data_IF_716787916797
#
_entry.id   IF_716787916797
#
_cell.length_a   1.000
_cell.length_b   1.000
_cell.length_c   1.000
_cell.angle_alpha   90.00
_cell.angle_beta   90.00
_cell.angle_gamma   90.00
#
_symmetry.space_group_name_H-M   'P 1'
#
loop_
_entity.id
_entity.type
_entity.pdbx_description
1 polymer ?
#
# COMPACT_ATOMS: atom_id res chain seq x y z
N UNK A 1 33.74 -12.39 -57.20
CA UNK A 1 33.12 -12.74 -56.45
C UNK A 1 33.44 -14.10 -56.10
N UNK A 2 33.39 -14.96 -57.29
CA UNK A 2 34.17 -16.44 -57.19
C UNK A 2 35.45 -16.97 -56.57
N UNK A 3 36.22 -15.87 -57.27
CA UNK A 3 37.93 -16.40 -56.84
C UNK A 3 38.58 -16.09 -55.40
N UNK A 4 37.65 -15.36 -54.63
CA UNK A 4 38.30 -15.23 -53.23
C UNK A 4 38.13 -16.86 -52.53
N UNK A 5 37.12 -17.12 -52.58
CA UNK A 5 37.12 -18.57 -51.87
C UNK A 5 38.03 -19.99 -52.42
N UNK A 6 39.00 -19.74 -53.75
CA UNK A 6 39.76 -20.64 -53.99
C UNK A 6 40.80 -21.33 -52.90
N UNK A 7 41.39 -20.65 -51.41
CA UNK A 7 42.11 -21.13 -51.03
C UNK A 7 41.40 -21.99 -49.68
N UNK A 8 41.90 -22.99 -49.48
CA UNK A 8 41.39 -24.13 -48.70
C UNK A 8 41.50 -23.54 -47.19
N UNK A 9 42.60 -22.23 -46.68
CA UNK A 9 42.41 -21.80 -45.64
C UNK A 9 41.01 -21.44 -45.61
N UNK A 10 40.52 -20.27 -46.96
CA UNK A 10 39.93 -18.89 -46.33
C UNK A 10 38.57 -20.08 -45.72
N UNK A 11 38.28 -21.28 -47.16
CA UNK A 11 37.08 -21.84 -46.52
C UNK A 11 36.95 -22.51 -44.88
N UNK A 12 38.08 -22.90 -44.59
CA UNK A 12 38.15 -23.65 -43.50
C UNK A 12 37.81 -22.41 -42.05
N UNK A 13 38.69 -21.07 -42.61
CA UNK A 13 38.47 -20.02 -41.81
C UNK A 13 36.59 -19.70 -42.03
N UNK A 14 36.03 -19.75 -42.87
CA UNK A 14 34.53 -19.13 -43.02
C UNK A 14 34.08 -20.59 -42.14
N UNK A 15 33.90 -21.17 -42.70
CA UNK A 15 32.88 -22.57 -41.37
C UNK A 15 33.37 -22.70 -40.20
N UNK A 16 33.98 -21.73 -39.55
CA UNK A 16 34.19 -21.74 -38.10
C UNK A 16 33.90 -20.64 -37.22
N UNK A 17 34.07 -19.46 -38.63
CA UNK A 17 34.15 -17.76 -37.77
C UNK A 17 32.27 -17.92 -38.22
N UNK A 18 31.29 -17.98 -38.88
CA UNK A 18 30.51 -17.51 -38.97
C UNK A 18 29.47 -18.35 -38.38
N UNK A 19 29.82 -19.91 -38.08
CA UNK A 19 29.04 -19.79 -36.73
C UNK A 19 29.69 -19.26 -35.26
N UNK A 20 30.82 -19.18 -35.16
CA UNK A 20 31.60 -18.17 -33.73
C UNK A 20 30.76 -16.74 -33.59
N UNK A 21 30.66 -16.00 -34.58
CA UNK A 21 30.21 -14.65 -35.09
C UNK A 21 28.61 -15.03 -34.86
N UNK A 22 27.75 -15.83 -35.12
CA UNK A 22 26.70 -15.82 -34.08
C UNK A 22 26.52 -16.41 -33.29
N UNK A 23 27.16 -17.39 -32.74
CA UNK A 23 26.97 -17.75 -31.42
C UNK A 23 27.59 -16.17 -30.20
N UNK A 24 28.22 -15.37 -30.83
CA UNK A 24 28.45 -14.07 -30.15
C UNK A 24 27.57 -13.06 -30.08
N UNK A 25 26.95 -13.03 -31.22
CA UNK A 25 25.60 -12.25 -31.62
C UNK A 25 24.29 -12.61 -30.30
N UNK A 26 24.20 -13.92 -30.71
CA UNK A 26 23.55 -14.59 -29.55
C UNK A 26 23.65 -14.66 -27.98
N UNK A 27 24.89 -14.95 -28.03
CA UNK A 27 25.19 -14.35 -26.50
C UNK A 27 25.62 -13.01 -25.78
N UNK A 28 25.82 -12.03 -27.00
CA UNK A 28 25.51 -10.92 -26.25
C UNK A 28 23.86 -10.12 -25.60
N UNK A 29 22.79 -10.69 -26.92
CA UNK A 29 21.53 -10.43 -26.76
C UNK A 29 21.13 -11.22 -25.40
N UNK A 30 21.62 -12.60 -25.31
CA UNK A 30 21.38 -12.98 -23.82
C UNK A 30 21.72 -12.69 -22.80
N UNK A 31 23.19 -12.21 -22.50
CA UNK A 31 23.41 -11.40 -21.44
C UNK A 31 22.68 -9.96 -21.53
N UNK A 32 22.29 -9.59 -22.65
CA UNK A 32 21.57 -7.95 -22.34
C UNK A 32 20.39 -8.17 -21.69
N UNK A 33 19.37 -9.52 -22.59
CA UNK A 33 18.30 -9.94 -21.36
C UNK A 33 18.36 -9.74 -20.11
N UNK A 34 19.54 -10.96 -19.47
CA UNK A 34 19.64 -10.85 -18.61
C UNK A 34 19.65 -9.95 -17.62
N UNK A 35 20.92 -8.74 -17.68
CA UNK A 35 20.80 -7.35 -17.26
C UNK A 35 19.96 -6.65 -17.19
N UNK A 36 18.41 -6.66 -18.08
CA UNK A 36 17.63 -5.99 -17.67
C UNK A 36 16.28 -7.19 -16.89
N UNK A 37 16.65 -8.12 -17.21
CA UNK A 37 15.63 -9.22 -16.52
C UNK A 37 16.40 -8.61 -15.06
N UNK A 38 17.68 -8.63 -14.25
CA UNK A 38 18.28 -7.93 -13.34
C UNK A 38 17.80 -7.34 -13.08
N UNK A 39 18.21 -5.70 -13.51
CA UNK A 39 18.17 -4.48 -13.27
C UNK A 39 16.02 -4.73 -12.86
N UNK A 40 14.82 -5.34 -13.33
CA UNK A 40 13.24 -5.34 -13.17
C UNK A 40 13.44 -5.67 -11.80
N UNK A 41 13.84 -6.97 -11.51
CA UNK A 41 13.90 -7.69 -10.25
C UNK A 41 14.59 -6.50 -8.75
N UNK A 42 15.59 -6.16 -9.86
CA UNK A 42 16.10 -5.31 -8.38
C UNK A 42 14.60 -3.99 -8.13
N UNK A 43 14.10 -3.40 -8.88
CA UNK A 43 13.32 -2.39 -8.98
C UNK A 43 12.10 -3.01 -8.47
N UNK A 44 11.55 -4.55 -8.42
CA UNK A 44 10.51 -5.06 -7.59
C UNK A 44 10.68 -5.41 -6.68
N UNK A 45 12.06 -5.31 -5.70
CA UNK A 45 12.39 -5.86 -4.90
C UNK A 45 11.95 -4.40 -3.73
N UNK A 46 12.72 -3.08 -4.49
CA UNK A 46 12.23 -1.95 -3.54
C UNK A 46 11.08 -1.54 -3.49
N UNK A 47 10.34 -1.57 -4.85
CA UNK A 47 8.47 -1.48 -4.83
C UNK A 47 7.65 -2.67 -3.69
N UNK A 48 8.25 -3.89 -3.56
CA UNK A 48 7.52 -4.53 -2.45
C UNK A 48 8.26 -3.87 -0.83
N UNK A 49 9.58 -3.64 -1.28
CA UNK A 49 9.70 -2.96 0.53
C UNK A 49 8.58 -1.85 0.77
N UNK A 50 8.73 -1.07 -0.49
CA UNK A 50 8.08 1.01 -0.14
C UNK A 50 6.34 0.67 0.15
N UNK A 51 5.82 -0.71 -0.81
CA UNK A 51 4.34 -1.02 -0.28
C UNK A 51 4.44 -1.70 0.94
N UNK A 52 5.07 -2.72 1.57
CA UNK A 52 5.18 -3.07 2.85
C UNK A 52 5.19 -1.95 4.05
N UNK A 53 6.22 -1.13 3.83
CA UNK A 53 6.19 -0.66 5.01
C UNK A 53 5.28 0.89 4.86
N UNK A 54 4.71 1.13 3.57
CA UNK A 54 3.79 2.07 3.68
C UNK A 54 2.37 1.65 3.93
N UNK A 55 2.08 0.43 3.36
CA UNK A 55 1.03 -0.36 4.42
C UNK A 55 0.83 -0.38 5.55
N UNK A 56 2.42 -0.94 6.24
CA UNK A 56 2.45 -0.96 8.04
C UNK A 56 1.91 0.37 8.20
N UNK A 57 2.47 1.46 7.94
CA UNK A 57 2.21 2.77 8.39
C UNK A 57 0.80 3.03 8.40
N UNK A 58 0.23 3.09 7.17
CA UNK A 58 -1.34 3.00 7.18
C UNK A 58 -2.44 2.28 8.15
N UNK A 59 -1.82 1.30 8.17
CA UNK A 59 -2.36 0.33 9.43
C UNK A 59 -2.63 0.52 10.50
N UNK A 60 -1.26 1.06 10.97
CA UNK A 60 -0.71 1.45 12.43
C UNK A 60 -1.72 3.13 12.31
N UNK A 61 -1.90 4.09 11.64
CA UNK A 61 -2.54 5.20 11.74
C UNK A 61 -3.87 5.14 12.48
N UNK A 62 -4.66 3.82 10.78
CA UNK A 62 -6.18 3.30 11.25
C UNK A 62 -6.53 2.62 12.28
N UNK A 63 -5.12 2.33 12.98
CA UNK A 63 -5.66 1.90 14.23
C UNK A 63 -5.75 3.02 15.31
N UNK A 64 -4.84 4.28 15.52
CA UNK A 64 -4.39 5.14 16.41
C UNK A 64 -5.79 5.86 16.29
N UNK A 65 -5.76 6.03 15.18
CA UNK A 65 -7.14 6.68 14.35
C UNK A 65 -8.79 6.13 14.87
N UNK A 66 -8.94 5.11 15.33
CA UNK A 66 -10.15 3.96 15.76
C UNK A 66 -10.08 4.17 17.10
N UNK A 67 -8.59 4.17 18.14
CA UNK A 67 -8.42 4.44 19.18
C UNK A 67 -8.05 5.88 19.52
N UNK A 68 -8.18 6.68 19.18
CA UNK A 68 -8.26 8.47 19.51
C UNK A 68 -9.90 8.56 19.49
N UNK A 69 -10.96 8.12 18.71
CA UNK A 69 -12.20 8.24 18.45
C UNK A 69 -13.08 7.22 19.38
N UNK A 70 -12.27 6.17 19.90
CA UNK A 70 -12.82 5.12 21.29
C UNK A 70 -12.27 5.87 22.06
N UNK A 71 -11.42 6.83 22.38
CA UNK A 71 -10.87 7.47 24.08
C UNK A 71 -11.99 8.69 24.09
N UNK A 72 -11.99 9.62 22.81
CA UNK A 72 -13.17 10.97 22.97
C UNK A 72 -14.63 10.32 23.26
N UNK A 73 -15.16 8.83 22.37
CA UNK A 73 -16.40 9.04 22.92
C UNK A 73 -17.08 8.12 24.02
N UNK A 74 -15.71 8.01 24.95
CA UNK A 74 -16.22 7.59 26.19
C UNK A 74 -15.02 7.85 27.04
N UNK A 75 -14.60 7.98 28.37
CA UNK A 75 -13.61 7.98 29.16
C UNK A 75 -13.21 6.51 29.90
N UNK A 76 -12.57 5.80 29.21
CA UNK A 76 -11.55 4.80 29.83
C UNK A 76 -10.53 4.63 29.93
N UNK A 77 -9.56 4.57 31.24
CA UNK A 77 -8.29 3.88 31.04
C UNK A 77 -7.91 3.15 30.37
N UNK A 78 -8.47 2.41 29.63
CA UNK A 78 -8.59 0.95 28.75
C UNK A 78 -8.13 1.79 27.30
N UNK A 79 -8.13 2.55 27.33
CA UNK A 79 -8.19 3.18 25.62
C UNK A 79 -7.84 4.10 25.62
N UNK A 80 -7.35 4.80 26.97
CA UNK A 80 -6.04 5.82 27.41
C UNK A 80 -5.14 5.06 27.06
N UNK A 81 -4.78 4.03 27.68
CA UNK A 81 -3.32 3.06 27.54
C UNK A 81 -2.78 2.27 26.30
N UNK A 82 -4.33 1.75 25.53
CA UNK A 82 -4.54 1.27 24.47
C UNK A 82 -3.99 2.19 23.58
N UNK A 83 -4.58 3.80 23.23
CA UNK A 83 -4.42 4.99 22.97
C UNK A 83 -2.50 4.77 22.85
N UNK A 84 -1.82 5.13 24.73
CA UNK A 84 -0.81 5.43 24.48
C UNK A 84 0.09 4.31 23.48
N UNK A 85 0.11 2.77 23.44
CA UNK A 85 0.73 1.82 23.23
C UNK A 85 0.92 2.05 21.66
N UNK A 86 -0.12 2.18 20.98
CA UNK A 86 -0.42 2.60 19.49
C UNK A 86 0.07 3.49 19.11
N UNK A 87 0.30 4.64 20.03
CA UNK A 87 0.94 6.28 19.36
C UNK A 87 2.52 5.61 19.07
N UNK A 88 3.26 4.29 20.21
CA UNK A 88 4.59 4.24 19.79
C UNK A 88 4.45 3.37 18.22
N UNK A 89 3.79 2.93 18.34
CA UNK A 89 3.97 1.57 17.13
C UNK A 89 3.82 2.60 15.78
N UNK A 90 2.69 3.56 15.77
CA UNK A 90 2.64 4.71 14.64
C UNK A 90 3.88 5.59 14.58
N UNK A 91 3.95 5.70 15.39
CA UNK A 91 6.22 6.38 15.58
C UNK A 91 6.87 5.71 15.08
N UNK A 92 6.64 4.40 15.56
CA UNK A 92 7.84 3.07 14.99
C UNK A 92 8.03 3.34 13.51
N UNK A 93 6.50 3.14 13.13
CA UNK A 93 6.46 2.85 11.37
C UNK A 93 6.81 3.97 10.49
N UNK A 94 6.48 5.45 11.14
CA UNK A 94 6.39 6.70 10.80
C UNK A 94 7.91 6.58 10.33
N UNK A 95 8.75 6.78 11.53
CA UNK A 95 10.81 6.66 11.32
C UNK A 95 10.82 5.44 10.28
N UNK A 96 10.24 4.16 10.62
CA UNK A 96 10.46 3.39 9.32
C UNK A 96 10.24 3.88 8.15
N UNK A 97 9.12 4.33 7.80
CA UNK A 97 8.53 5.24 6.46
C UNK A 97 9.24 6.15 6.00
N UNK A 98 9.79 6.87 6.73
CA UNK A 98 10.75 7.98 6.47
C UNK A 98 12.91 7.58 6.43
N UNK A 99 12.85 6.71 7.24
CA UNK A 99 14.17 5.83 6.80
C UNK A 99 13.60 5.63 5.08
N UNK A 100 13.23 4.60 5.04
CA UNK A 100 12.37 3.84 3.74
C UNK A 100 12.75 5.37 2.29
N UNK A 101 12.23 6.43 2.74
CA UNK A 101 11.88 7.62 1.74
C UNK A 101 13.81 7.96 1.39
N UNK A 102 14.63 8.07 2.16
CA UNK A 102 16.09 8.29 1.92
C UNK A 102 16.71 7.35 0.77
N UNK A 103 16.39 6.56 0.95
CA UNK A 103 16.73 5.48 0.05
C UNK A 103 16.07 5.19 -1.70
N UNK A 104 15.08 5.82 -2.00
CA UNK A 104 14.00 5.17 -2.62
C UNK A 104 13.59 6.47 -3.29
N UNK A 105 14.28 6.83 -3.39
CA UNK A 105 13.36 8.55 -4.25
C UNK A 105 12.73 8.42 -5.46
N UNK A 106 13.43 7.22 -6.78
CA UNK A 106 12.84 7.03 -7.39
C UNK A 106 11.33 6.09 -7.66
N UNK A 107 10.94 5.99 -6.63
CA UNK A 107 9.90 5.46 -6.14
C UNK A 107 8.48 6.43 -5.84
N UNK A 108 8.55 7.24 -5.91
CA UNK A 108 7.46 8.03 -5.63
C UNK A 108 7.46 10.18 -5.85
N UNK A 109 6.35 10.38 -6.21
CA UNK A 109 6.43 11.59 -6.49
C UNK A 109 6.85 12.48 -4.88
N UNK A 110 7.97 13.15 -5.21
CA UNK A 110 8.24 14.04 -3.95
C UNK A 110 7.17 15.07 -3.80
N UNK A 111 6.53 15.40 -4.44
CA UNK A 111 5.41 16.33 -3.57
C UNK A 111 4.28 16.00 -2.87
N UNK A 112 4.19 14.29 -2.92
CA UNK A 112 2.55 13.54 -2.65
C UNK A 112 3.70 13.16 -1.57
N UNK A 113 4.97 13.08 -1.14
CA UNK A 113 5.59 12.75 0.34
C UNK A 113 5.59 13.68 0.49
N UNK A 114 6.06 15.22 0.23
CA UNK A 114 5.75 16.26 1.19
C UNK A 114 4.54 16.37 1.61
N UNK A 115 3.84 16.44 1.23
CA UNK A 115 2.67 16.65 1.62
C UNK A 115 2.08 15.70 2.64
N UNK A 116 2.41 14.32 2.67
CA UNK A 116 2.37 13.50 3.71
C UNK A 116 3.25 13.35 5.15
N UNK A 117 4.30 14.14 4.73
CA UNK A 117 5.79 14.34 5.60
C UNK A 117 4.79 16.13 6.74
N UNK A 118 4.81 16.86 5.61
CA UNK A 118 4.06 18.46 6.25
C UNK A 118 2.66 17.73 6.96
N UNK A 119 1.76 16.86 6.42
CA UNK A 119 0.47 16.97 7.51
C UNK A 119 0.98 15.99 8.74
N UNK A 120 2.18 15.16 8.55
CA UNK A 120 2.66 14.27 9.80
C UNK A 120 3.10 14.88 11.27
N UNK A 121 4.03 16.10 10.60
CA UNK A 121 3.94 16.73 11.42
C UNK A 121 3.37 17.37 12.44
N UNK A 122 1.92 17.35 12.32
CA UNK A 122 1.26 18.10 13.00
C UNK A 122 0.38 16.80 14.35
N UNK A 123 0.81 16.08 13.57
CA UNK A 123 0.11 14.90 14.82
C UNK A 123 0.34 14.85 16.25
N UNK A 124 1.39 15.49 16.15
CA UNK A 124 1.63 15.99 17.99
C UNK A 124 0.61 16.75 18.27
N UNK A 125 0.01 17.97 17.74
CA UNK A 125 -1.21 18.90 18.17
C UNK A 125 -2.28 18.07 18.30
N UNK A 126 -2.34 17.52 17.49
CA UNK A 126 -4.09 16.60 17.25
C UNK A 126 -3.94 15.53 18.52
N UNK A 127 -2.69 14.76 18.67
CA UNK A 127 -2.52 13.93 19.69
C UNK A 127 -2.93 15.06 21.28
N UNK A 128 -2.09 15.67 21.62
CA UNK A 128 -2.59 16.93 22.84
C UNK A 128 -4.12 17.53 22.32
N UNK A 129 -4.96 17.60 21.58
CA UNK A 129 -6.06 18.18 21.65
C UNK A 129 -6.67 16.95 21.78
N UNK A 130 -6.28 15.43 21.24
CA UNK A 130 -7.50 14.38 21.50
C UNK A 130 -7.20 13.83 23.69
N UNK A 131 -5.89 14.63 23.77
CA UNK A 131 -5.80 13.65 25.17
C UNK A 131 -6.65 14.91 26.04
N UNK A 132 -6.68 16.43 25.87
CA UNK A 132 -7.39 17.01 26.39
C UNK A 132 -8.61 17.18 25.96
N UNK A 133 -9.41 16.30 25.08
CA UNK A 133 -10.88 16.29 24.64
C UNK A 133 -10.96 17.40 24.11
N UNK A 134 -10.08 18.30 23.31
CA UNK A 134 -10.45 19.66 22.81
C UNK A 134 -11.29 19.79 21.40
N UNK A 135 -11.24 18.56 20.63
CA UNK A 135 -11.39 18.27 19.25
C UNK A 135 -12.59 17.75 19.02
N UNK A 136 -13.44 17.69 18.07
CA UNK A 136 -13.94 16.94 17.07
C UNK A 136 -14.07 15.49 16.54
N UNK A 137 -14.71 14.43 16.56
CA UNK A 137 -14.47 13.63 16.09
C UNK A 137 -14.34 13.75 14.41
N UNK A 138 -14.68 14.67 14.45
CA UNK A 138 -14.92 14.93 12.64
C UNK A 138 -13.28 15.13 12.56
N UNK A 139 -13.02 16.19 13.31
CA UNK A 139 -11.28 16.12 13.29
C UNK A 139 -10.23 15.60 13.15
N UNK A 140 -10.54 14.33 14.25
CA UNK A 140 -9.79 13.26 14.34
C UNK A 140 -10.02 12.42 12.82
N UNK A 141 -11.16 12.01 13.05
CA UNK A 141 -11.34 11.36 11.31
C UNK A 141 -10.84 11.86 10.12
N UNK A 142 -10.78 13.48 9.76
CA UNK A 142 -10.28 14.28 8.67
C UNK A 142 -8.51 13.67 8.65
N UNK A 143 -7.88 14.03 10.11
CA UNK A 143 -6.64 14.28 9.93
C UNK A 143 -6.01 13.23 9.84
N UNK A 144 -6.51 12.14 10.57
CA UNK A 144 -5.51 10.59 10.42
C UNK A 144 -6.12 10.05 8.99
N UNK A 145 -7.37 10.37 8.42
CA UNK A 145 -7.79 9.83 7.03
C UNK A 145 -7.51 10.31 6.05
N UNK A 146 -6.98 11.57 6.04
CA UNK A 146 -6.16 12.54 5.28
C UNK A 146 -4.57 11.74 5.17
N UNK A 147 -4.07 11.37 5.91
CA UNK A 147 -2.30 11.01 5.72
C UNK A 147 -2.78 9.55 5.05
N UNK A 148 -3.61 9.14 5.72
CA UNK A 148 -4.09 7.42 4.99
C UNK A 148 -4.24 7.37 3.74
N UNK A 149 -5.20 8.20 3.17
CA UNK A 149 -5.61 8.26 1.73
C UNK A 149 -3.90 8.93 0.83
N UNK A 150 -3.45 10.03 1.40
CA UNK A 150 -2.20 10.68 0.61
C UNK A 150 -1.18 9.59 0.73
N UNK A 151 -0.87 8.55 1.69
CA UNK A 151 0.28 7.53 1.91
C UNK A 151 -0.49 6.40 0.33
N UNK A 152 -2.27 6.12 0.83
CA UNK A 152 -2.87 5.31 -0.45
C UNK A 152 -2.39 5.60 -1.60
N UNK A 153 -2.73 6.78 -1.98
CA UNK A 153 -2.31 7.31 -3.20
C UNK A 153 -0.82 7.34 -3.76
N UNK A 154 0.29 7.76 -2.66
CA UNK A 154 1.75 7.44 -2.78
C UNK A 154 1.86 5.91 -3.45
N UNK A 155 1.44 5.07 -3.46
CA UNK A 155 1.04 3.90 -3.91
C UNK A 155 0.80 3.47 -5.61
N UNK A 156 0.08 4.52 -6.20
CA UNK A 156 -0.51 4.54 -7.51
C UNK A 156 0.40 4.56 -8.56
N UNK A 157 1.62 5.57 -8.05
CA UNK A 157 2.67 5.86 -8.71
C UNK A 157 3.80 4.38 -9.22
N UNK A 158 3.38 3.79 -8.50
CA UNK A 158 4.41 2.10 -8.58
C UNK A 158 3.55 1.64 -10.19
N UNK A 159 2.17 1.76 -10.69
CA UNK A 159 1.53 1.62 -11.91
C UNK A 159 2.40 1.94 -12.94
N UNK A 160 2.80 3.06 -12.98
CA UNK A 160 3.27 3.92 -13.69
C UNK A 160 4.90 3.52 -14.77
N UNK A 161 5.25 2.49 -13.97
CA UNK A 161 6.56 1.74 -14.53
C UNK A 161 6.29 0.46 -15.06
N UNK A 162 5.15 0.21 -15.96
CA UNK A 162 4.96 -1.31 -15.94
C UNK A 162 5.93 -1.83 -16.49
N UNK A 163 5.86 -2.69 -15.65
CA UNK A 163 7.29 -4.21 -15.70
C UNK A 163 6.05 -5.52 -16.42
N UNK A 164 5.39 -5.49 -16.22
CA UNK A 164 4.41 -6.66 -17.21
C UNK A 164 2.87 -6.43 -16.66
N UNK A 165 2.31 -7.28 -16.98
CA UNK A 165 0.20 -7.20 -16.79
C UNK A 165 0.19 -8.28 -15.40
N UNK A 166 0.56 -8.88 -14.98
CA UNK A 166 0.43 -9.46 -13.93
C UNK A 166 0.76 -8.93 -12.63
N UNK A 167 2.15 -8.19 -12.83
CA UNK A 167 2.63 -7.09 -11.26
C UNK A 167 1.49 -6.19 -11.20
N UNK A 168 1.09 -5.70 -12.55
CA UNK A 168 0.69 -4.44 -12.28
C UNK A 168 -0.83 -4.72 -12.11
N UNK A 169 -1.31 -5.45 -12.28
CA UNK A 169 -2.74 -6.35 -11.93
C UNK A 169 -2.35 -6.29 -10.25
N UNK A 170 -2.05 -6.99 -9.92
CA UNK A 170 -1.08 -7.10 -8.41
C UNK A 170 -1.35 -5.61 -7.44
N UNK A 171 -0.61 -4.99 -8.41
CA UNK A 171 -0.18 -3.30 -7.84
C UNK A 171 -1.93 -2.63 -7.64
N UNK A 172 -2.88 -2.92 -8.70
CA UNK A 172 -4.06 -2.39 -8.85
C UNK A 172 -5.07 -3.05 -7.50
N UNK A 173 -4.99 -4.33 -7.86
CA UNK A 173 -5.84 -5.34 -6.57
C UNK A 173 -5.31 -4.88 -5.17
N UNK A 174 -3.94 -4.83 -5.21
CA UNK A 174 -3.61 -3.95 -3.36
C UNK A 174 -4.28 -2.58 -3.16
N UNK A 175 -4.10 -1.83 -4.07
CA UNK A 175 -4.45 0.03 -3.75
C UNK A 175 -6.00 -0.42 -3.24
N UNK A 176 -6.59 -0.79 -4.58
CA UNK A 176 -8.27 -1.62 -3.92
C UNK A 176 -8.42 -2.10 -2.78
N UNK A 177 -7.23 -3.31 -2.49
CA UNK A 177 -7.87 -3.76 -0.84
C UNK A 177 -7.22 -2.38 0.43
N UNK A 178 -6.93 -1.61 0.23
CA UNK A 178 -5.94 -0.64 0.67
C UNK A 178 -7.21 0.39 1.05
N UNK A 179 -7.53 0.81 0.07
CA UNK A 179 -9.23 1.71 0.06
C UNK A 179 -10.11 1.29 0.42
N UNK A 180 -10.23 -0.69 0.32
CA UNK A 180 -11.37 -1.27 0.91
C UNK A 180 -10.99 -1.16 2.65
N UNK A 181 -9.90 -1.46 3.54
CA UNK A 181 -9.56 -1.35 4.47
C UNK A 181 -9.83 0.12 5.27
N UNK A 182 -9.79 0.93 4.30
CA UNK A 182 -9.44 2.45 4.56
C UNK A 182 -11.41 2.80 4.83
N UNK A 183 -12.36 2.60 3.98
CA UNK A 183 -13.37 2.78 4.19
C UNK A 183 -14.43 2.05 5.29
N UNK A 184 -13.53 0.41 5.49
CA UNK A 184 -14.24 -0.17 6.59
C UNK A 184 -13.79 0.35 7.77
N UNK A 185 -12.51 0.46 7.91
CA UNK A 185 -11.89 1.43 8.94
C UNK A 185 -12.84 2.56 9.47
N UNK A 186 -13.20 3.80 8.79
CA UNK A 186 -13.78 4.72 9.15
C UNK A 186 -15.10 4.56 9.37
N UNK A 187 -16.01 3.57 8.59
CA UNK A 187 -17.20 3.10 9.08
C UNK A 187 -16.81 2.20 10.86
N UNK A 188 -16.00 1.48 10.78
CA UNK A 188 -15.77 0.82 12.56
C UNK A 188 -15.69 2.06 13.40
N UNK A 189 -15.18 2.52 12.92
CA UNK A 189 -15.08 4.35 13.84
C UNK A 189 -16.07 5.19 13.90
N UNK A 190 -16.87 5.23 13.06
CA UNK A 190 -17.91 6.05 12.89
C UNK A 190 -19.06 5.64 14.01
N UNK A 191 -19.82 3.94 13.74
CA UNK A 191 -20.34 3.03 14.28
C UNK A 191 -20.00 2.87 15.90
N UNK A 192 -18.68 2.56 15.81
CA UNK A 192 -18.82 2.49 17.59
C UNK A 192 -18.80 3.75 18.59
N UNK A 193 -18.32 4.84 17.73
CA UNK A 193 -18.53 6.25 18.18
C UNK A 193 -20.31 6.07 18.46
N UNK A 194 -21.03 5.84 17.82
CA UNK A 194 -22.50 6.16 17.81
C UNK A 194 -23.17 5.39 18.88
N UNK A 195 -22.47 3.75 18.92
CA UNK A 195 -23.11 2.70 19.70
C UNK A 195 -22.18 3.31 21.34
N UNK A 196 -21.46 3.83 21.35
CA UNK A 196 -20.72 4.52 22.94
C UNK A 196 -21.40 5.71 23.17
N UNK A 197 -21.74 6.51 22.71
CA UNK A 197 -22.81 7.77 22.88
C UNK A 197 -23.80 8.17 22.41
N UNK A 198 -24.57 7.18 22.18
CA UNK A 198 -26.08 7.05 21.76
C UNK A 198 -26.49 7.90 20.79
N UNK A 199 -25.46 8.65 20.32
CA UNK A 199 -25.90 9.96 19.34
C UNK A 199 -25.67 9.93 18.02
N UNK A 200 -26.70 9.39 17.52
CA UNK A 200 -27.23 9.80 16.12
C UNK A 200 -27.08 10.66 15.35
N UNK A 201 -26.40 11.94 14.93
CA UNK A 201 -26.57 13.14 14.32
C UNK A 201 -26.93 12.86 12.83
N UNK A 202 -27.34 13.39 11.76
CA UNK A 202 -27.80 13.20 10.58
C UNK A 202 -26.55 13.52 9.87
N UNK A 203 -25.40 14.45 10.45
CA UNK A 203 -24.25 14.61 9.60
C UNK A 203 -23.49 13.04 9.65
N UNK A 204 -23.31 12.43 10.64
CA UNK A 204 -22.79 11.24 11.15
C UNK A 204 -23.61 10.02 9.91
N UNK A 205 -24.96 10.06 9.98
CA UNK A 205 -25.34 8.52 9.18
C UNK A 205 -25.42 9.13 7.77
N UNK A 206 -25.53 10.50 7.11
CA UNK A 206 -25.00 10.80 5.73
C UNK A 206 -23.70 10.28 5.31
N UNK A 207 -22.77 10.24 6.57
CA UNK A 207 -21.28 9.76 6.06
C UNK A 207 -21.15 8.46 6.07
N UNK A 208 -21.97 7.63 7.03
CA UNK A 208 -22.04 6.15 6.82
C UNK A 208 -22.90 5.89 5.60
N UNK A 209 -24.09 6.15 5.16
CA UNK A 209 -24.41 6.08 3.36
C UNK A 209 -23.41 6.53 2.68
N UNK A 210 -22.53 7.55 2.44
CA UNK A 210 -21.39 7.64 1.85
C UNK A 210 -20.29 6.24 2.03
N UNK A 211 -20.10 6.18 3.00
CA UNK A 211 -18.69 4.95 3.32
C UNK A 211 -19.56 3.92 2.48
N UNK A 212 -20.76 3.18 2.92
CA UNK A 212 -21.48 2.12 2.04
C UNK A 212 -21.11 1.98 0.78
N UNK A 213 -21.91 3.07 -0.07
CA UNK A 213 -21.86 3.35 -1.32
C UNK A 213 -20.71 3.40 -1.76
N UNK A 214 -19.48 4.09 -1.50
CA UNK A 214 -18.20 3.67 -2.11
C UNK A 214 -17.26 2.61 -1.47
N UNK A 215 -17.54 1.76 -0.35
CA UNK A 215 -17.27 0.68 -0.50
C UNK A 215 -17.91 -0.61 -1.25
N UNK A 216 -19.09 -0.21 -1.30
CA UNK A 216 -19.83 -1.03 -2.30
C UNK A 216 -19.31 -1.01 -3.82
N UNK A 217 -19.11 -0.15 -4.46
CA UNK A 217 -18.20 0.48 -5.67
C UNK A 217 -16.66 -0.01 -5.75
N UNK A 218 -15.67 -0.12 -4.70
CA UNK A 218 -14.21 -0.73 -4.06
C UNK A 218 -14.30 -1.82 -4.36
N UNK A 219 -15.64 -2.63 -3.66
CA UNK A 219 -15.71 -4.01 -3.61
C UNK A 219 -15.85 -4.33 -4.88
N UNK A 220 -16.85 -4.00 -6.25
CA UNK A 220 -17.02 -4.46 -7.09
C UNK A 220 -16.01 -4.49 -8.02
N UNK A 221 -14.98 -3.34 -8.36
CA UNK A 221 -13.84 -3.06 -8.54
C UNK A 221 -12.93 -4.03 -8.63
N UNK A 222 -12.48 -4.07 -6.64
CA UNK A 222 -11.23 -5.17 -7.06
C UNK A 222 -11.83 -6.35 -7.22
N UNK A 223 -13.15 -6.99 -7.05
CA UNK A 223 -13.15 -8.93 -7.73
C UNK A 223 -13.54 -8.56 -9.02
N UNK A 224 -13.77 -7.39 -9.87
CA UNK A 224 -13.41 -7.46 -11.24
C UNK A 224 -12.14 -7.38 -11.71
N UNK A 225 -11.12 -7.36 -10.81
CA UNK A 225 -9.69 -6.86 -11.41
C UNK A 225 -8.85 -7.94 -11.02
N UNK A 226 -8.99 -8.46 -9.72
CA UNK A 226 -8.32 -9.30 -8.89
C UNK A 226 -8.16 -10.72 -9.48
N UNK A 227 -6.87 -11.47 -9.29
CA UNK A 227 -6.64 -12.58 -9.74
C UNK A 227 -7.36 -13.52 -8.87
N UNK A 228 -7.34 -14.60 -9.44
CA UNK A 228 -8.10 -16.39 -8.78
C UNK A 228 -7.49 -16.01 -7.64
N UNK A 229 -5.71 -16.06 -7.85
CA UNK A 229 -5.12 -15.89 -6.55
C UNK A 229 -5.39 -15.32 -5.11
N UNK A 230 -5.91 -14.02 -5.63
CA UNK A 230 -5.37 -12.90 -4.42
C UNK A 230 -7.16 -13.07 -3.88
N UNK A 231 -8.27 -13.42 -4.61
CA UNK A 231 -9.38 -13.57 -4.17
C UNK A 231 -9.24 -14.86 -3.45
N UNK A 232 -8.81 -15.43 -4.00
CA UNK A 232 -8.90 -17.18 -2.91
C UNK A 232 -8.19 -16.98 -1.36
N UNK A 233 -7.36 -15.65 -1.74
CA UNK A 233 -6.25 -15.30 -0.07
C UNK A 233 -7.34 -14.48 0.75
N UNK A 234 -8.24 -13.50 -0.33
CA UNK A 234 -9.18 -12.48 0.37
C UNK A 234 -9.98 -13.34 0.78
N UNK A 235 -10.69 -14.19 0.66
CA UNK A 235 -12.07 -14.93 0.73
C UNK A 235 -11.47 -15.90 1.96
N UNK A 236 -10.08 -16.02 1.78
CA UNK A 236 -9.62 -17.50 3.40
C UNK A 236 -9.27 -16.19 4.48
N UNK A 237 -8.91 -15.24 4.29
CA UNK A 237 -8.54 -14.29 5.24
C UNK A 237 -9.62 -13.59 6.02
N UNK A 238 -10.64 -13.44 5.32
CA UNK A 238 -12.15 -12.57 5.71
C UNK A 238 -12.59 -13.57 6.27
N UNK A 239 -13.10 -14.86 5.96
CA UNK A 239 -13.96 -15.97 6.60
C UNK A 239 -12.88 -16.75 7.41
N UNK A 240 -12.37 -16.61 7.88
CA UNK A 240 -11.77 -16.62 9.25
C UNK A 240 -11.30 -15.98 10.07
N UNK A 241 -11.01 -14.39 9.61
CA UNK A 241 -11.86 -13.47 10.57
C UNK A 241 -13.07 -13.13 11.31
N UNK A 242 -14.47 -13.55 10.70
CA UNK A 242 -15.64 -14.18 10.91
C UNK A 242 -15.66 -14.83 11.40
N UNK A 243 -15.01 -16.24 11.66
CA UNK A 243 -14.98 -17.33 12.49
C UNK A 243 -14.04 -17.08 13.92
N UNK A 244 -13.42 -15.88 13.99
CA UNK A 244 -12.69 -15.58 15.14
C UNK A 244 -13.36 -14.66 15.99
N UNK A 245 -14.45 -13.65 15.39
CA UNK A 245 -14.45 -12.65 16.38
C UNK A 245 -15.96 -13.46 16.65
N UNK A 246 -16.73 -14.33 15.77
CA UNK A 246 -17.88 -15.05 16.66
C UNK A 246 -17.37 -16.04 17.78
N UNK A 247 -16.08 -16.81 18.20
CA UNK A 247 -15.33 -17.16 19.13
C UNK A 247 -14.88 -16.19 20.22
N UNK A 248 -14.39 -14.72 20.15
CA UNK A 248 -14.35 -14.19 21.50
C UNK A 248 -15.71 -12.96 21.74
N UNK A 249 -16.95 -13.23 21.43
CA UNK A 249 -18.44 -12.64 21.78
C UNK A 249 -18.68 -13.87 22.74
N UNK A 250 -18.36 -15.21 22.95
CA UNK A 250 -18.87 -16.12 23.72
C UNK A 250 -18.24 -16.31 24.97
#
# INVERSE_FOLDING_TARGET
>A
MSEFIKSIKLKLIIIFLLPAVGMLYFSFGYVHEKISMYQNTRYLEKIVEYVKISSSLISELQRERGLSIAFISKESSYFYNELKKQRIKSDEAFIQFNALLKNYTELYDEKDIKTILEHYTDIRTYRKNIDNKTISIFDVLNFYSKIVTNLIESTDVLKAQFINKSFFNLIVCFNDLLKLTEVSGKERAIVSYILETENLTPKLYNILLSLEIEYKELKKRFLRESSIQALALYNNKVNTAKSDEILNIY
#
